data_IF_378557652997
#
_entry.id   IF_378557652997
#
_cell.length_a   1.000
_cell.length_b   1.000
_cell.length_c   1.000
_cell.angle_alpha   90.00
_cell.angle_beta   90.00
_cell.angle_gamma   90.00
#
_symmetry.space_group_name_H-M   'P 1'
#
loop_
_entity.id
_entity.type
_entity.pdbx_description
1 polymer ?
#
# COMPACT_ATOMS: atom_id res chain seq x y z
N UNK A 1 -31.07 50.87 -58.10
CA UNK A 1 -30.05 50.21 -58.90
C UNK A 1 -29.79 48.93 -58.27
N UNK A 2 -30.12 47.57 -57.72
CA UNK A 2 -30.06 46.79 -59.17
C UNK A 2 -29.41 46.30 -59.67
N UNK A 3 -29.25 45.17 -60.13
CA UNK A 3 -29.79 43.68 -59.52
C UNK A 3 -29.27 42.54 -59.54
N UNK A 4 -29.95 41.37 -59.86
CA UNK A 4 -29.77 39.91 -59.98
C UNK A 4 -29.04 39.21 -58.71
N UNK A 5 -29.27 37.74 -58.55
CA UNK A 5 -30.06 36.93 -59.34
C UNK A 5 -30.40 35.44 -58.50
N UNK A 6 -31.32 34.76 -58.83
CA UNK A 6 -32.14 34.04 -58.36
C UNK A 6 -32.09 32.18 -58.40
N UNK A 7 -32.73 31.45 -58.14
CA UNK A 7 -33.20 30.40 -57.52
C UNK A 7 -32.04 29.21 -57.31
N UNK A 8 -32.28 28.07 -56.52
CA UNK A 8 -33.74 27.48 -56.56
C UNK A 8 -33.30 26.17 -55.61
N UNK A 9 -33.95 25.63 -54.79
CA UNK A 9 -33.94 24.27 -53.88
C UNK A 9 -34.57 23.32 -54.67
N UNK A 10 -34.18 22.33 -54.18
CA UNK A 10 -35.50 21.31 -53.34
C UNK A 10 -34.97 20.37 -52.79
N UNK A 11 -35.96 19.91 -52.03
CA UNK A 11 -35.58 18.96 -50.97
C UNK A 11 -36.20 17.73 -51.21
N UNK A 12 -35.91 16.57 -51.06
CA UNK A 12 -36.23 15.19 -50.99
C UNK A 12 -36.34 14.45 -49.55
N UNK A 13 -37.36 13.67 -49.15
CA UNK A 13 -37.14 12.78 -48.11
C UNK A 13 -36.45 11.82 -48.08
N UNK A 14 -35.90 11.07 -47.36
CA UNK A 14 -35.62 9.35 -47.34
C UNK A 14 -35.90 8.72 -46.45
N UNK A 15 -36.36 7.30 -46.23
CA UNK A 15 -37.32 7.06 -44.81
C UNK A 15 -36.30 6.19 -43.54
N UNK A 16 -36.76 6.22 -42.39
CA UNK A 16 -36.53 5.80 -41.37
C UNK A 16 -36.67 4.50 -40.89
N UNK A 17 -35.78 3.28 -41.54
CA UNK A 17 -36.02 1.74 -41.78
C UNK A 17 -34.95 1.34 -40.68
N UNK A 18 -35.76 0.93 -39.92
CA UNK A 18 -35.08 -0.06 -37.99
C UNK A 18 -34.45 -0.77 -38.66
N UNK A 19 -32.71 -0.74 -37.66
CA UNK A 19 -31.92 -2.10 -37.60
C UNK A 19 -31.49 -1.65 -36.60
N UNK A 20 -31.94 -3.26 -35.73
CA UNK A 20 -31.44 -3.16 -34.07
C UNK A 20 -29.85 -3.95 -33.88
N UNK A 21 -29.08 -3.60 -32.65
CA UNK A 21 -28.32 -4.70 -32.74
C UNK A 21 -28.97 -5.94 -31.83
N UNK A 22 -28.07 -7.29 -32.30
CA UNK A 22 -28.07 -8.66 -31.66
C UNK A 22 -27.94 -8.61 -30.00
N UNK A 23 -28.86 -9.24 -29.37
CA UNK A 23 -28.85 -9.37 -27.77
C UNK A 23 -27.94 -11.02 -27.74
N UNK A 24 -27.36 -11.31 -26.87
CA UNK A 24 -27.08 -12.86 -26.41
C UNK A 24 -27.96 -13.56 -25.93
N UNK A 25 -27.85 -14.72 -26.14
CA UNK A 25 -28.74 -15.82 -25.58
C UNK A 25 -28.96 -16.02 -23.88
N UNK A 26 -30.68 -15.98 -23.43
CA UNK A 26 -30.51 -16.05 -22.51
C UNK A 26 -31.09 -17.81 -22.17
N UNK A 27 -30.52 -18.51 -20.85
CA UNK A 27 -30.88 -20.08 -20.54
C UNK A 27 -32.29 -20.11 -20.32
N UNK A 28 -32.50 -20.75 -21.38
CA UNK A 28 -34.17 -21.33 -20.57
C UNK A 28 -34.22 -22.05 -19.50
N UNK A 29 -35.36 -21.72 -19.08
CA UNK A 29 -35.77 -22.36 -17.56
C UNK A 29 -36.63 -23.80 -18.03
N UNK A 30 -36.10 -24.70 -17.31
CA UNK A 30 -37.03 -26.31 -17.79
C UNK A 30 -37.20 -26.52 -16.42
N UNK A 31 -38.61 -27.05 -16.51
CA UNK A 31 -39.54 -27.61 -15.78
C UNK A 31 -38.98 -28.73 -14.60
N UNK A 32 -39.11 -28.66 -13.54
CA UNK A 32 -38.73 -29.74 -12.47
C UNK A 32 -40.51 -29.97 -12.24
N UNK A 33 -40.34 -31.59 -12.73
CA UNK A 33 -41.49 -32.47 -12.26
C UNK A 33 -41.37 -33.93 -12.15
N UNK A 34 -41.24 -34.26 -11.00
CA UNK A 34 -41.17 -35.58 -10.17
C UNK A 34 -41.06 -37.04 -11.51
N UNK A 35 -40.51 -37.75 -11.32
CA UNK A 35 -40.37 -39.45 -11.19
C UNK A 35 -39.58 -40.04 -9.88
N UNK A 36 -39.80 -41.18 -9.53
CA UNK A 36 -39.43 -42.18 -8.21
C UNK A 36 -38.09 -42.82 -8.47
N UNK A 37 -37.82 -42.99 -7.32
CA UNK A 37 -37.04 -44.01 -7.13
C UNK A 37 -35.70 -45.04 -7.37
N UNK A 38 -34.51 -45.47 -6.93
CA UNK A 38 -33.93 -46.47 -6.92
C UNK A 38 -32.93 -46.31 -5.40
N UNK A 39 -33.32 -47.59 -4.75
CA UNK A 39 -32.88 -47.59 -3.23
C UNK A 39 -31.02 -48.38 -4.14
N UNK A 40 -30.13 -48.01 -3.48
CA UNK A 40 -28.88 -48.73 -2.54
C UNK A 40 -27.90 -48.51 -1.60
N UNK A 41 -27.71 -49.28 -0.91
CA UNK A 41 -27.61 -49.87 0.82
C UNK A 41 -25.62 -49.15 1.31
N UNK A 42 -25.50 -48.74 2.31
CA UNK A 42 -24.11 -49.52 2.89
C UNK A 42 -24.06 -49.99 3.95
N UNK A 43 -23.27 -50.62 4.57
CA UNK A 43 -23.74 -51.53 5.43
C UNK A 43 -23.09 -51.52 6.82
N UNK A 44 -23.95 -52.08 8.06
CA UNK A 44 -23.61 -51.96 9.31
C UNK A 44 -22.31 -52.58 9.60
N UNK A 45 -21.73 -52.44 10.87
CA UNK A 45 -20.61 -53.29 11.18
C UNK A 45 -21.43 -54.46 12.64
N UNK A 46 -20.96 -55.78 12.68
CA UNK A 46 -21.85 -56.67 13.53
C UNK A 46 -21.25 -56.02 15.30
N UNK A 47 -22.58 -56.77 15.73
CA UNK A 47 -22.65 -56.98 17.13
C UNK A 47 -22.46 -58.52 17.36
N UNK A 48 -22.67 -58.94 18.99
CA UNK A 48 -22.75 -60.22 19.61
C UNK A 48 -21.45 -60.50 20.02
N UNK A 49 -21.69 -61.28 21.24
CA UNK A 49 -21.99 -61.50 22.62
C UNK A 49 -21.45 -61.43 23.59
N UNK A 50 -21.80 -61.29 25.10
CA UNK A 50 -23.08 -61.87 25.90
C UNK A 50 -23.10 -61.81 27.36
N UNK A 51 -24.30 -62.24 28.51
CA UNK A 51 -25.04 -61.96 29.49
C UNK A 51 -23.79 -63.16 30.52
N UNK A 52 -24.29 -62.84 31.57
CA UNK A 52 -25.46 -62.17 32.39
C UNK A 52 -25.17 -61.55 33.56
N UNK A 53 -25.98 -61.29 34.67
CA UNK A 53 -25.94 -60.30 35.88
C UNK A 53 -26.78 -60.80 37.14
N UNK A 54 -25.70 -60.68 38.58
CA UNK A 54 -25.63 -60.84 40.10
C UNK A 54 -25.23 -59.61 40.77
N UNK A 55 -25.89 -58.92 41.68
CA UNK A 55 -26.33 -59.08 42.99
C UNK A 55 -24.84 -58.56 44.26
N UNK A 56 -25.09 -57.55 44.88
CA UNK A 56 -24.65 -56.87 45.95
C UNK A 56 -24.38 -58.59 47.08
N UNK A 57 -23.71 -58.79 48.13
CA UNK A 57 -23.48 -57.99 49.26
C UNK A 57 -22.30 -57.50 50.13
N UNK A 58 -22.15 -57.26 51.29
CA UNK A 58 -21.87 -56.24 52.33
C UNK A 58 -21.00 -56.15 52.67
N UNK A 59 -20.33 -54.50 53.27
CA UNK A 59 -19.04 -54.35 54.08
C UNK A 59 -18.44 -55.53 54.96
N UNK A 60 -17.23 -54.21 55.09
CA UNK A 60 -16.33 -54.42 56.41
C UNK A 60 -15.81 -52.96 56.09
N UNK A 61 -14.82 -52.31 57.26
CA UNK A 61 -14.59 -51.15 57.75
C UNK A 61 -13.53 -50.93 58.22
N UNK A 62 -12.96 -50.05 58.01
CA UNK A 62 -11.82 -48.84 59.26
C UNK A 62 -10.73 -49.52 58.74
N UNK A 63 -9.03 -48.65 59.00
CA UNK A 63 -8.87 -47.35 59.28
C UNK A 63 -8.15 -46.47 58.94
N UNK A 64 -8.35 -44.83 58.89
CA UNK A 64 -7.45 -43.99 58.10
C UNK A 64 -5.67 -43.97 58.43
N UNK A 65 -4.65 -43.16 57.58
CA UNK A 65 -3.43 -43.11 57.89
C UNK A 65 -3.59 -41.65 57.49
N UNK A 66 -2.95 -40.59 58.25
CA UNK A 66 -2.88 -39.23 58.04
C UNK A 66 -2.15 -38.44 56.80
N UNK A 67 -2.80 -37.16 56.02
CA UNK A 67 -2.13 -36.53 55.31
C UNK A 67 -1.03 -36.38 55.05
N UNK A 68 -0.29 -36.84 53.82
CA UNK A 68 1.40 -35.92 53.55
C UNK A 68 0.87 -34.91 52.70
N UNK A 69 1.55 -33.66 53.02
CA UNK A 69 1.59 -32.39 52.07
C UNK A 69 2.58 -32.37 51.26
N UNK A 70 1.76 -32.80 49.90
CA UNK A 70 2.02 -32.06 48.84
C UNK A 70 2.46 -30.75 48.61
N UNK A 71 4.20 -30.10 47.83
CA UNK A 71 4.41 -29.22 47.48
C UNK A 71 3.06 -28.04 46.47
N UNK A 72 3.24 -26.94 46.57
CA UNK A 72 2.63 -26.29 45.74
C UNK A 72 3.60 -26.04 44.58
N UNK A 73 2.42 -26.47 43.25
CA UNK A 73 3.05 -25.83 42.47
C UNK A 73 2.53 -24.25 42.28
N UNK A 74 3.39 -23.19 41.45
CA UNK A 74 3.00 -22.11 41.42
C UNK A 74 1.46 -22.03 39.88
N UNK A 75 1.02 -21.20 40.25
CA UNK A 75 -0.65 -21.54 39.22
C UNK A 75 0.39 -20.55 37.77
N UNK A 76 -0.08 -21.65 36.61
CA UNK A 76 0.21 -21.28 35.40
C UNK A 76 -0.27 -20.23 35.13
N UNK A 77 -0.16 -19.07 34.32
CA UNK A 77 -0.98 -17.82 34.00
C UNK A 77 -1.81 -18.46 32.97
N UNK A 78 -2.91 -18.18 33.06
CA UNK A 78 -4.27 -18.06 32.31
C UNK A 78 -4.21 -17.37 31.02
N UNK A 79 -4.86 -17.95 30.06
CA UNK A 79 -4.29 -17.06 28.63
C UNK A 79 -5.24 -15.66 29.05
N UNK A 80 -4.44 -14.97 28.46
CA UNK A 80 -5.08 -13.69 28.61
C UNK A 80 -6.19 -12.93 28.30
N UNK A 81 -7.17 -12.23 28.75
CA UNK A 81 -8.59 -11.79 28.19
C UNK A 81 -8.75 -11.28 27.02
N UNK A 82 -8.95 -12.10 25.86
CA UNK A 82 -9.03 -11.65 24.54
C UNK A 82 -10.17 -10.73 24.87
N UNK A 83 -9.69 -9.02 24.71
CA UNK A 83 -10.30 -8.28 24.73
C UNK A 83 -11.47 -7.90 23.28
N UNK A 84 -12.59 -8.70 23.52
CA UNK A 84 -13.30 -8.61 22.44
C UNK A 84 -13.87 -7.31 21.69
N UNK A 85 -13.49 -7.58 20.48
CA UNK A 85 -13.89 -6.27 19.55
C UNK A 85 -15.68 -5.80 19.68
N UNK A 86 -15.12 -4.49 20.20
CA UNK A 86 -16.85 -3.44 20.46
C UNK A 86 -16.99 -3.42 18.99
N UNK A 87 -18.05 -4.23 18.55
CA UNK A 87 -18.80 -4.44 17.33
C UNK A 87 -18.91 -2.95 16.55
N UNK A 88 -18.93 -2.00 17.43
CA UNK A 88 -18.83 -0.82 17.10
C UNK A 88 -17.61 -0.25 15.79
N UNK A 89 -16.13 -1.14 15.90
CA UNK A 89 -15.16 -0.73 15.74
C UNK A 89 -14.08 -1.61 14.96
N UNK A 90 -15.28 -2.66 14.91
CA UNK A 90 -14.80 -3.96 13.47
C UNK A 90 -14.81 -3.48 12.14
N UNK A 91 -15.96 -2.31 11.82
CA UNK A 91 -16.04 -1.89 10.61
C UNK A 91 -16.72 -0.31 10.59
N UNK A 92 -16.04 0.72 10.20
CA UNK A 92 -16.34 1.98 10.60
C UNK A 92 -17.29 2.72 9.27
N UNK A 93 -18.70 2.32 9.34
CA UNK A 93 -19.37 2.95 7.80
C UNK A 93 -19.77 4.69 7.89
N UNK A 94 -19.60 4.74 6.48
CA UNK A 94 -20.07 6.39 6.45
C UNK A 94 -20.78 6.84 6.85
N UNK A 95 -21.01 8.18 7.91
CA UNK A 95 -21.58 8.48 8.46
C UNK A 95 -21.77 10.76 8.73
N UNK A 96 -20.81 11.04 7.91
CA UNK A 96 -20.87 12.39 7.37
C UNK A 96 -21.54 12.85 5.99
N UNK A 97 -21.74 14.40 5.64
CA UNK A 97 -22.10 14.59 4.34
C UNK A 97 -21.24 16.17 4.35
N UNK A 98 -19.99 16.52 4.76
CA UNK A 98 -19.38 17.48 4.90
C UNK A 98 -18.40 17.17 5.42
N UNK A 99 -17.03 18.17 5.04
CA UNK A 99 -15.54 18.00 5.70
C UNK A 99 -16.28 18.88 7.14
N UNK A 100 -16.89 20.18 7.28
CA UNK A 100 -17.25 20.63 8.53
C UNK A 100 -17.78 19.96 9.56
N UNK A 101 -19.02 18.71 8.99
CA UNK A 101 -19.15 17.86 9.75
C UNK A 101 -18.17 16.55 10.62
N UNK A 102 -17.11 16.85 9.62
CA UNK A 102 -16.35 15.63 10.36
C UNK A 102 -15.23 16.41 11.13
N UNK A 103 -14.88 17.76 10.92
CA UNK A 103 -14.37 18.73 11.72
C UNK A 103 -14.79 19.17 13.20
N UNK A 104 -16.21 19.35 13.23
CA UNK A 104 -17.35 19.28 14.49
C UNK A 104 -17.11 17.71 15.08
N UNK A 105 -17.44 16.54 14.65
CA UNK A 105 -17.18 15.38 14.91
C UNK A 105 -15.70 15.37 15.63
N UNK A 106 -14.55 15.82 15.09
CA UNK A 106 -13.58 15.40 16.10
C UNK A 106 -13.09 16.19 17.29
N UNK A 107 -13.46 17.58 17.05
CA UNK A 107 -13.90 18.34 17.85
C UNK A 107 -14.53 18.13 19.00
N UNK A 108 -15.86 17.90 19.02
CA UNK A 108 -16.82 16.57 19.89
C UNK A 108 -16.25 15.65 20.54
N UNK A 109 -15.32 14.98 19.25
CA UNK A 109 -14.78 13.66 20.34
C UNK A 109 -13.58 14.20 21.07
N UNK A 110 -13.30 15.39 21.25
CA UNK A 110 -11.91 16.07 21.96
C UNK A 110 -11.00 15.61 21.13
N UNK A 111 -10.69 15.93 20.12
CA UNK A 111 -9.22 15.90 19.62
C UNK A 111 -9.44 17.66 18.74
N UNK A 112 -8.47 18.05 19.98
CA UNK A 112 -8.43 19.25 19.71
C UNK A 112 -7.02 19.65 18.48
N UNK A 113 -6.55 18.45 18.32
CA UNK A 113 -5.12 18.76 17.81
C UNK A 113 -4.80 17.12 17.34
N UNK A 114 -3.93 16.98 16.31
CA UNK A 114 -3.62 16.02 15.59
C UNK A 114 -1.87 16.23 14.78
N UNK A 115 -1.48 14.86 14.62
CA UNK A 115 -0.56 14.93 14.08
C UNK A 115 -0.60 14.12 12.48
N UNK A 116 0.47 14.56 11.32
CA UNK A 116 -0.12 14.05 10.04
C UNK A 116 0.95 13.65 9.32
N UNK A 117 1.37 12.37 9.08
CA UNK A 117 2.34 11.70 8.49
C UNK A 117 2.03 11.41 6.42
N UNK A 118 3.09 11.65 6.32
CA UNK A 118 2.98 11.51 4.73
C UNK A 118 3.88 10.38 4.19
N UNK A 119 3.17 9.49 3.60
CA UNK A 119 4.30 8.48 2.29
C UNK A 119 3.90 8.07 1.06
N UNK A 120 4.96 8.53 0.30
CA UNK A 120 4.52 8.43 -1.25
C UNK A 120 5.18 7.17 -1.82
N UNK A 121 4.23 6.52 -2.35
CA UNK A 121 4.82 5.43 -3.27
C UNK A 121 5.77 6.44 -4.50
N UNK A 122 7.21 5.58 -4.60
CA UNK A 122 7.84 5.89 -5.34
C UNK A 122 8.03 4.39 -6.22
N UNK A 123 7.20 3.28 -6.53
CA UNK A 123 7.55 2.17 -7.70
C UNK A 123 6.97 2.34 -8.68
N UNK A 124 7.52 1.42 -9.44
CA UNK A 124 8.10 1.10 -10.78
C UNK A 124 6.36 1.53 -11.61
N UNK A 125 5.77 1.03 -10.82
CA UNK A 125 4.27 0.77 -11.55
C UNK A 125 3.06 2.14 -12.00
N UNK A 126 4.19 3.29 -11.36
CA UNK A 126 3.46 4.44 -11.08
C UNK A 126 4.07 5.12 -12.67
N UNK A 127 5.03 4.01 -13.44
CA UNK A 127 5.01 4.81 -15.45
C UNK A 127 4.42 4.26 -16.28
N UNK A 128 2.91 3.34 -15.64
CA UNK A 128 2.39 2.53 -16.39
C UNK A 128 0.80 2.58 -15.57
N UNK A 129 0.50 3.31 -14.55
CA UNK A 129 -0.78 3.27 -14.29
C UNK A 129 -1.66 4.51 -14.44
N UNK A 130 -0.69 5.48 -15.21
CA UNK A 130 -1.30 6.67 -15.59
C UNK A 130 -1.99 6.57 -17.18
N UNK A 131 -2.08 5.01 -17.22
CA UNK A 131 -2.70 5.08 -18.89
C UNK A 131 -3.68 5.63 -19.52
N UNK A 132 -5.06 5.67 -18.56
CA UNK A 132 -6.08 5.93 -18.97
C UNK A 132 -6.14 7.19 -17.99
N UNK A 133 -6.38 7.44 -16.87
CA UNK A 133 -6.25 9.08 -15.73
C UNK A 133 -5.45 9.45 -15.94
N UNK A 134 -4.31 9.41 -16.84
CA UNK A 134 -3.10 10.32 -16.67
C UNK A 134 -2.94 10.96 -18.15
N UNK A 135 -3.19 9.83 -19.27
CA UNK A 135 -3.36 10.17 -20.53
C UNK A 135 -1.96 9.88 -21.22
N UNK A 136 -1.46 8.26 -20.57
CA UNK A 136 0.04 7.50 -20.74
C UNK A 136 0.65 8.15 -20.47
N UNK A 137 1.13 9.06 -19.69
CA UNK A 137 2.16 9.53 -18.40
C UNK A 137 2.61 9.00 -17.38
N UNK A 138 3.75 8.74 -17.08
CA UNK A 138 4.03 8.44 -15.32
C UNK A 138 3.15 9.13 -14.60
N UNK A 139 2.18 9.10 -12.95
CA UNK A 139 2.13 8.97 -12.25
C UNK A 139 2.93 10.46 -11.68
N UNK A 140 4.17 10.65 -11.46
CA UNK A 140 5.41 11.04 -11.39
C UNK A 140 5.93 12.19 -12.39
N UNK A 141 5.07 12.52 -13.39
CA UNK A 141 5.56 13.46 -14.52
C UNK A 141 5.27 14.61 -13.57
N UNK A 142 6.11 15.11 -13.98
CA UNK A 142 6.48 16.86 -13.21
C UNK A 142 6.13 17.97 -14.12
N UNK A 143 5.40 18.83 -14.33
CA UNK A 143 5.21 18.96 -15.80
C UNK A 143 4.69 20.98 -15.11
N UNK A 144 4.11 21.81 -16.05
CA UNK A 144 3.33 22.89 -15.77
C UNK A 144 2.05 22.49 -15.30
N UNK A 145 1.13 21.41 -15.57
CA UNK A 145 -0.09 20.93 -14.90
C UNK A 145 0.38 19.92 -13.52
N UNK A 146 -0.03 19.88 -12.74
CA UNK A 146 -0.04 19.13 -11.40
C UNK A 146 -0.38 17.61 -12.02
N UNK A 147 0.49 16.84 -11.40
CA UNK A 147 0.40 14.89 -11.43
C UNK A 147 -0.39 14.52 -10.43
N UNK A 148 -1.05 13.77 -10.26
CA UNK A 148 -2.29 12.68 -9.54
C UNK A 148 -1.53 13.06 -7.85
N UNK A 149 -0.03 13.01 -7.85
CA UNK A 149 0.38 12.77 -6.40
C UNK A 149 0.02 14.31 -5.98
N UNK A 150 0.56 15.86 -7.19
CA UNK A 150 0.66 16.36 -6.63
C UNK A 150 -0.54 17.46 -6.21
N UNK A 151 -1.89 16.91 -7.07
CA UNK A 151 -2.80 16.84 -6.67
C UNK A 151 -3.86 16.74 -4.98
N UNK A 152 -3.43 15.47 -4.79
CA UNK A 152 -3.37 14.61 -3.75
C UNK A 152 -3.02 15.38 -2.91
N UNK A 153 -1.98 15.74 -2.54
CA UNK A 153 -0.81 16.87 -1.81
C UNK A 153 -1.33 17.91 -1.22
N UNK A 154 -1.64 18.72 -2.39
CA UNK A 154 -2.37 19.99 -2.47
C UNK A 154 -3.96 19.61 -1.94
N UNK A 155 -4.65 19.19 -1.86
CA UNK A 155 -6.13 19.33 -1.33
C UNK A 155 -5.97 18.69 -0.04
N UNK A 156 -5.55 17.55 0.00
CA UNK A 156 -4.86 17.13 1.85
C UNK A 156 -4.40 18.20 2.40
N UNK A 157 -3.48 19.06 1.99
CA UNK A 157 -2.93 20.26 2.53
C UNK A 157 -3.79 21.28 2.81
N UNK A 158 -4.95 21.38 2.04
CA UNK A 158 -5.49 22.51 2.31
C UNK A 158 -7.03 21.96 3.35
N UNK A 159 -7.23 20.81 3.25
CA UNK A 159 -8.51 19.91 4.37
C UNK A 159 -7.10 19.69 5.90
N UNK A 160 -6.76 19.30 5.70
CA UNK A 160 -6.05 18.46 7.05
C UNK A 160 -4.98 19.14 8.12
N UNK A 161 -4.03 19.95 7.61
CA UNK A 161 -3.41 21.06 8.06
C UNK A 161 -4.14 21.84 9.07
N UNK A 162 -5.17 22.10 9.44
CA UNK A 162 -6.32 22.75 10.20
C UNK A 162 -6.74 22.00 11.58
N UNK A 163 -5.83 20.50 11.18
CA UNK A 163 -5.56 19.67 12.37
C UNK A 163 -5.16 19.54 13.09
N UNK A 164 -3.61 19.90 11.93
CA UNK A 164 -1.76 19.31 12.31
C UNK A 164 -1.05 20.32 13.44
N UNK A 165 -0.91 19.97 14.41
CA UNK A 165 -0.73 21.15 15.91
C UNK A 165 1.04 22.09 15.42
N UNK A 166 1.35 21.81 14.56
CA UNK A 166 2.93 22.64 15.09
C UNK A 166 3.22 22.78 13.36
N UNK A 167 2.35 22.42 12.39
CA UNK A 167 2.37 22.43 11.06
C UNK A 167 3.62 21.91 10.76
N UNK A 168 4.31 20.65 11.17
CA UNK A 168 5.46 19.90 10.68
C UNK A 168 4.99 18.18 10.46
N UNK A 169 5.41 18.56 9.33
CA UNK A 169 4.93 17.24 8.54
C UNK A 169 6.01 16.64 8.29
N UNK A 170 6.42 15.13 8.84
CA UNK A 170 7.33 14.18 8.28
C UNK A 170 6.67 13.50 7.14
N UNK A 171 7.86 13.60 5.96
CA UNK A 171 7.49 13.12 4.87
C UNK A 171 8.35 12.29 4.59
N UNK A 172 7.96 10.84 4.05
CA UNK A 172 8.77 10.03 3.32
C UNK A 172 8.99 8.89 2.03
N UNK A 173 9.61 8.82 1.37
CA UNK A 173 9.23 8.00 -0.16
C UNK A 173 9.76 6.53 0.24
N UNK A 174 9.10 5.21 -0.23
CA UNK A 174 9.32 3.97 -0.48
C UNK A 174 9.17 3.40 -1.48
N UNK A 175 9.58 2.49 -2.13
CA UNK A 175 9.27 1.59 -3.14
C UNK A 175 10.40 2.38 -4.28
N UNK A 176 11.68 3.01 -4.22
CA UNK A 176 12.16 3.50 -4.92
C UNK A 176 13.73 2.27 -4.89
N UNK A 177 14.06 2.40 -6.07
CA UNK A 177 15.70 2.03 -6.25
C UNK A 177 16.56 1.84 -4.41
N UNK A 178 16.83 2.66 -3.80
CA UNK A 178 17.09 2.86 -2.48
C UNK A 178 16.53 1.79 -1.64
N UNK A 179 15.13 1.97 -1.66
CA UNK A 179 14.28 1.31 -0.46
C UNK A 179 13.70 0.20 -0.72
N UNK A 180 13.66 -0.19 -1.95
CA UNK A 180 12.88 -1.36 -2.45
C UNK A 180 11.35 -1.70 -1.85
N UNK A 181 11.11 -3.12 -1.35
CA UNK A 181 10.15 -3.51 -0.42
C UNK A 181 10.31 -3.57 1.03
N UNK A 182 11.44 -2.89 1.55
CA UNK A 182 12.40 -2.85 2.83
C UNK A 182 12.21 -1.93 3.74
N UNK A 183 12.33 -0.72 3.18
CA UNK A 183 12.76 0.55 4.27
C UNK A 183 12.02 1.37 3.50
N UNK A 184 12.01 2.85 3.71
CA UNK A 184 11.52 4.12 3.48
C UNK A 184 13.06 5.27 3.40
N UNK A 185 12.95 6.36 2.27
CA UNK A 185 13.55 7.37 2.90
C UNK A 185 13.52 8.16 2.93
N UNK A 186 13.72 9.33 3.93
CA UNK A 186 13.22 10.23 4.61
C UNK A 186 13.26 11.98 3.33
N UNK A 187 12.56 12.71 3.52
CA UNK A 187 12.18 13.95 2.27
C UNK A 187 13.58 14.79 2.58
N UNK A 188 14.14 15.12 3.87
CA UNK A 188 15.37 15.79 4.22
C UNK A 188 16.00 14.76 4.77
N UNK A 189 17.57 15.17 4.79
CA UNK A 189 18.66 14.54 6.10
C UNK A 189 17.88 14.72 7.10
N UNK A 190 18.43 14.23 8.18
CA UNK A 190 18.59 14.10 9.41
C UNK A 190 16.98 13.96 9.64
N UNK A 191 15.88 13.18 8.93
CA UNK A 191 14.64 13.00 9.61
C UNK A 191 13.75 14.80 9.23
N UNK A 192 14.38 15.79 9.44
CA UNK A 192 13.58 16.67 9.05
C UNK A 192 11.75 16.96 8.61
N UNK A 193 11.61 17.03 9.29
CA UNK A 193 9.99 17.28 8.56
C UNK A 193 9.82 18.55 7.90
N UNK A 194 9.00 18.32 6.97
CA UNK A 194 8.48 19.66 5.81
C UNK A 194 7.76 20.47 7.20
N UNK A 195 7.74 21.76 6.40
CA UNK A 195 7.08 23.15 6.87
C UNK A 195 6.15 23.32 6.63
N UNK A 196 4.67 22.28 6.80
CA UNK A 196 3.32 22.02 6.41
C UNK A 196 3.53 21.28 4.65
N UNK A 197 2.55 21.21 4.21
CA UNK A 197 1.92 20.80 3.00
C UNK A 197 2.76 21.33 1.61
N UNK A 198 3.23 22.75 1.74
CA UNK A 198 3.47 23.90 0.89
C UNK A 198 5.08 23.22 0.92
N UNK A 199 5.50 22.74 1.76
CA UNK A 199 7.23 22.69 1.51
C UNK A 199 7.09 20.96 1.39
N UNK A 200 6.26 20.24 1.82
CA UNK A 200 6.16 18.91 1.10
C UNK A 200 6.03 18.85 -0.23
N UNK A 201 5.22 19.61 -1.06
CA UNK A 201 4.91 19.76 -2.45
C UNK A 201 5.86 20.02 -3.12
N UNK A 202 6.57 21.12 -2.52
CA UNK A 202 7.91 21.68 -2.86
C UNK A 202 9.27 20.73 -3.32
N UNK A 203 8.92 19.91 -2.30
CA UNK A 203 10.34 18.71 -1.85
C UNK A 203 9.82 17.82 -2.45
N UNK A 204 8.74 16.97 -3.00
CA UNK A 204 8.28 16.13 -3.80
C UNK A 204 8.58 16.22 -4.71
N UNK A 205 8.37 17.91 -6.00
CA UNK A 205 9.27 18.32 -6.99
C UNK A 205 10.29 18.17 -6.93
N UNK A 206 11.15 18.40 -6.39
CA UNK A 206 12.69 18.36 -6.09
C UNK A 206 13.21 16.85 -6.11
N UNK A 207 12.58 16.14 -5.68
CA UNK A 207 13.02 14.54 -4.98
C UNK A 207 12.89 13.56 -6.52
N UNK A 208 11.14 13.88 -7.19
CA UNK A 208 11.23 12.94 -8.13
C UNK A 208 12.32 13.12 -9.41
N UNK A 209 12.85 13.93 -9.79
CA UNK A 209 13.56 13.83 -10.65
C UNK A 209 14.68 12.98 -10.39
N UNK A 210 15.25 12.79 -9.28
CA UNK A 210 16.76 11.89 -8.68
C UNK A 210 16.35 10.98 -7.94
N UNK A 211 14.66 10.14 -8.10
CA UNK A 211 14.54 9.14 -7.56
C UNK A 211 14.41 7.88 -8.67
N UNK A 212 14.76 6.80 -8.06
CA UNK A 212 14.91 5.61 -9.76
C UNK A 212 13.72 4.77 -9.39
N UNK A 213 12.72 4.90 -9.75
CA UNK A 213 11.67 4.03 -9.76
C UNK A 213 11.83 2.71 -9.48
N UNK A 214 11.20 1.51 -8.39
CA UNK A 214 11.67 0.36 -8.35
C UNK A 214 10.28 -0.57 -7.92
N UNK A 215 10.93 -0.81 -6.70
CA UNK A 215 10.06 -2.32 -5.98
C UNK A 215 10.66 -3.36 -5.19
N UNK A 216 9.78 -4.17 -5.25
CA UNK A 216 8.53 -4.65 -5.10
C UNK A 216 7.65 -3.73 -4.18
N UNK A 217 6.17 -3.39 -4.35
CA UNK A 217 5.42 -2.59 -3.56
C UNK A 217 5.15 -3.40 -2.60
N UNK A 218 5.10 -2.38 -1.06
CA UNK A 218 4.62 -3.25 -0.03
C UNK A 218 4.51 -1.76 0.82
N UNK A 219 3.16 -1.76 1.85
CA UNK A 219 2.90 -0.39 2.75
C UNK A 219 3.94 -0.67 4.10
N UNK A 220 4.87 -1.86 4.43
CA UNK A 220 4.95 -2.54 5.86
C UNK A 220 5.50 -1.35 6.14
N UNK A 221 6.92 -0.92 5.10
CA UNK A 221 7.70 -0.07 6.15
C UNK A 221 7.77 1.09 6.13
N UNK A 222 6.64 2.08 5.59
CA UNK A 222 5.45 2.89 6.04
C UNK A 222 4.87 3.19 7.09
N UNK A 223 4.47 2.30 7.28
CA UNK A 223 3.26 2.02 8.78
C UNK A 223 3.77 1.62 9.66
N UNK A 224 5.29 0.79 9.40
CA UNK A 224 6.55 0.87 11.00
C UNK A 224 6.77 1.93 11.29
N UNK A 225 7.38 3.23 10.20
CA UNK A 225 7.91 4.07 10.35
C UNK A 225 7.13 4.84 10.87
N UNK A 226 5.49 5.09 10.62
CA UNK A 226 4.57 5.65 11.32
C UNK A 226 4.23 5.25 12.65
N UNK A 227 4.37 3.94 13.05
CA UNK A 227 4.56 3.25 14.58
C UNK A 227 5.09 3.78 15.36
N UNK A 228 6.55 3.80 14.63
CA UNK A 228 8.05 4.13 15.03
C UNK A 228 7.97 5.80 16.23
N UNK A 229 7.19 6.75 14.84
CA UNK A 229 7.14 7.93 15.00
C UNK A 229 5.61 8.47 16.15
N UNK A 230 4.49 7.73 16.27
CA UNK A 230 3.74 7.69 17.24
C UNK A 230 4.38 7.46 18.69
N UNK A 231 5.21 6.06 18.55
CA UNK A 231 6.31 5.56 19.98
C UNK A 231 6.77 6.77 20.04
N UNK A 232 7.82 7.54 19.56
CA UNK A 232 8.42 8.71 19.91
C UNK A 232 8.04 9.88 20.45
N UNK A 233 6.71 9.99 19.68
CA UNK A 233 6.29 11.62 20.04
C UNK A 233 5.28 11.11 21.81
N UNK A 234 5.67 9.81 22.42
CA UNK A 234 4.60 9.52 23.52
C UNK A 234 3.54 8.72 23.30
N UNK A 235 2.97 8.71 22.31
CA UNK A 235 1.77 7.91 22.03
C UNK A 235 0.68 8.80 21.44
N UNK A 236 1.02 10.21 20.79
CA UNK A 236 0.32 11.20 20.50
C UNK A 236 -0.73 10.22 19.38
N UNK A 237 -1.56 10.82 19.07
CA UNK A 237 -2.34 10.50 17.96
C UNK A 237 -1.93 10.65 16.81
N UNK A 238 -2.16 10.06 15.59
CA UNK A 238 -1.53 10.52 14.22
C UNK A 238 -2.59 9.79 13.42
N UNK A 239 -2.02 10.56 11.97
CA UNK A 239 -2.91 10.22 10.83
C UNK A 239 -1.60 9.66 9.49
N UNK A 240 -1.35 8.78 9.41
CA UNK A 240 -0.74 8.40 8.32
C UNK A 240 -1.41 8.34 6.94
N UNK A 241 -0.89 9.32 5.87
CA UNK A 241 -1.37 9.52 4.73
C UNK A 241 -0.73 8.72 3.95
N UNK A 242 -0.99 7.85 3.35
CA UNK A 242 -0.18 6.99 2.11
C UNK A 242 -0.60 7.20 0.72
N UNK A 243 0.05 7.77 -0.07
CA UNK A 243 0.00 8.16 -1.56
C UNK A 243 0.09 7.57 -2.54
N UNK A 244 -0.40 6.28 -3.00
CA UNK A 244 -0.11 5.60 -4.04
C UNK A 244 -1.29 4.72 -5.27
N UNK A 245 -0.62 3.97 -6.06
CA UNK A 245 -1.51 3.58 -7.26
C UNK A 245 -1.83 2.09 -7.15
N UNK A 246 -2.17 1.92 -5.63
CA UNK A 246 -2.66 0.52 -5.45
C UNK A 246 -1.81 -1.18 -5.90
N UNK A 247 -0.70 -0.69 -6.75
CA UNK A 247 -0.02 -1.92 -7.24
C UNK A 247 0.62 -2.87 -5.95
N UNK A 248 0.39 -2.98 -4.77
CA UNK A 248 0.90 -4.33 -4.27
C UNK A 248 1.28 -5.71 -4.89
N UNK A 249 2.83 -5.55 -4.36
CA UNK A 249 3.40 -6.42 -5.81
C UNK A 249 2.60 -8.16 -5.09
N UNK A 250 2.12 -8.77 -6.21
CA UNK A 250 1.24 -10.13 -6.42
C UNK A 250 2.19 -11.00 -6.63
N UNK A 251 2.58 -12.32 -6.30
CA UNK A 251 3.58 -13.29 -7.18
C UNK A 251 2.88 -13.64 -8.26
N UNK A 252 3.69 -14.47 -9.14
CA UNK A 252 2.59 -15.17 -10.01
C UNK A 252 2.42 -16.65 -9.75
N UNK A 253 2.99 -17.27 -8.46
CA UNK A 253 2.94 -18.06 -7.97
C UNK A 253 2.25 -18.03 -6.66
N UNK A 254 1.51 -16.64 -6.80
CA UNK A 254 0.15 -17.18 -5.88
C UNK A 254 -1.55 -17.90 -5.83
N UNK A 255 -1.49 -18.87 -5.14
CA UNK A 255 -2.69 -19.57 -5.33
C UNK A 255 -4.19 -18.25 -5.34
N UNK A 256 -5.35 -18.30 -6.27
CA UNK A 256 -6.13 -17.25 -6.36
C UNK A 256 -7.17 -17.50 -4.82
N UNK A 257 -7.00 -16.80 -4.13
CA UNK A 257 -7.43 -16.46 -2.24
C UNK A 257 -6.43 -16.59 -1.77
N UNK A 258 -4.85 -16.38 -2.01
CA UNK A 258 -3.94 -16.39 -1.04
C UNK A 258 -3.46 -14.85 -1.33
N UNK A 259 -2.59 -14.20 -0.39
CA UNK A 259 -2.07 -13.57 0.06
C UNK A 259 -0.62 -13.36 -0.62
N UNK A 260 0.17 -12.67 -1.54
CA UNK A 260 1.97 -12.47 -1.60
C UNK A 260 2.47 -11.91 -0.44
N UNK A 261 3.73 -12.06 -0.25
CA UNK A 261 4.53 -11.89 0.65
C UNK A 261 4.18 -10.22 1.12
N UNK A 262 4.56 -9.55 0.06
CA UNK A 262 4.24 -8.30 0.04
C UNK A 262 3.12 -8.11 0.68
N UNK A 263 2.00 -8.55 0.19
CA UNK A 263 0.36 -8.17 0.90
C UNK A 263 0.24 -8.62 2.37
N UNK A 264 1.00 -10.33 2.92
CA UNK A 264 1.04 -10.35 3.86
C UNK A 264 1.77 -9.42 5.03
N UNK A 265 2.90 -9.05 4.40
CA UNK A 265 3.31 -8.06 5.45
C UNK A 265 2.90 -6.53 5.76
N UNK A 266 2.46 -6.66 4.61
CA UNK A 266 1.43 -5.14 4.47
C UNK A 266 0.15 -5.07 5.45
N UNK A 267 -0.42 -6.47 5.41
CA UNK A 267 -1.69 -6.35 6.44
C UNK A 267 -0.93 -7.04 7.85
N UNK A 268 -0.11 -7.58 7.80
CA UNK A 268 0.69 -8.09 9.48
C UNK A 268 1.11 -6.50 10.16
N UNK A 269 1.09 -5.05 8.91
CA UNK A 269 2.00 -4.25 9.62
C UNK A 269 0.31 -3.75 10.08
N UNK A 270 -0.33 -3.27 8.74
CA UNK A 270 -1.73 -2.73 9.35
C UNK A 270 -2.36 -3.31 10.61
N UNK A 271 -2.50 -4.85 10.93
CA UNK A 271 -2.87 -5.43 12.08
C UNK A 271 -2.03 -5.25 13.17
N UNK A 272 -0.85 -4.65 13.41
CA UNK A 272 0.39 -4.16 14.67
C UNK A 272 -0.33 -2.78 14.35
N UNK A 273 -0.29 -1.91 13.35
CA UNK A 273 -0.16 -0.54 13.84
C UNK A 273 -1.87 -0.20 14.65
N UNK A 274 -2.59 -1.32 14.18
CA UNK A 274 -3.92 -1.00 15.48
C UNK A 274 -3.35 -1.21 16.94
N UNK A 275 -2.59 -1.28 17.25
CA UNK A 275 -2.33 -1.13 18.96
C UNK A 275 -1.68 0.25 19.05
N UNK A 276 -1.60 0.93 18.01
CA UNK A 276 -0.91 2.21 18.08
C UNK A 276 -1.84 3.27 18.11
N UNK A 277 -1.86 4.34 19.28
CA UNK A 277 -2.99 5.44 17.96
C UNK A 277 -3.03 6.44 16.86
N UNK A 278 -2.76 5.09 16.18
CA UNK A 278 -2.63 5.66 14.75
C UNK A 278 -3.71 4.88 13.89
N UNK A 279 -4.05 6.10 12.99
CA UNK A 279 -5.52 6.05 11.91
C UNK A 279 -4.37 6.10 10.07
N UNK A 280 -5.10 5.27 9.69
CA UNK A 280 -4.18 5.04 8.50
C UNK A 280 -5.13 5.39 6.86
N UNK A 281 -4.80 6.39 6.10
CA UNK A 281 -5.38 6.59 5.05
C UNK A 281 -4.67 6.27 4.06
N UNK A 282 -5.61 6.06 3.06
CA UNK A 282 -4.91 5.12 1.56
C UNK A 282 -5.77 5.97 0.48
N UNK A 283 -4.77 7.09 0.20
CA UNK A 283 -4.96 7.85 -1.49
C UNK A 283 -4.73 7.45 -2.55
N UNK A 284 -5.66 5.92 -3.38
CA UNK A 284 -5.20 6.08 -4.36
C UNK A 284 -5.34 6.64 -5.62
N UNK A 285 -4.55 6.86 -6.27
CA UNK A 285 -4.32 7.52 -7.47
C UNK A 285 -3.90 6.45 -8.70
N UNK A 286 -4.38 7.31 -10.05
CA UNK A 286 -4.12 6.15 -11.34
C UNK A 286 -5.40 5.56 -11.83
N UNK A 287 -5.03 4.56 -11.95
CA UNK A 287 -6.22 3.63 -12.72
C UNK A 287 -6.12 2.55 -11.99
N UNK A 288 -5.72 1.75 -10.90
CA UNK A 288 -5.91 0.62 -9.71
C UNK A 288 -5.22 -0.67 -10.57
N UNK A 289 -6.23 -1.38 -10.72
CA UNK A 289 -7.11 -2.01 -9.77
C UNK A 289 -7.02 -1.50 -8.71
N UNK A 290 -8.17 -1.53 -7.69
CA UNK A 290 -8.56 -1.06 -6.40
C UNK A 290 -9.06 -2.41 -5.57
N UNK A 291 -9.07 -3.49 -5.89
CA UNK A 291 -10.03 -4.88 -4.80
C UNK A 291 -9.76 -4.87 -4.15
N UNK A 292 -8.19 -5.13 -3.91
CA UNK A 292 -7.11 -5.33 -2.81
C UNK A 292 -7.49 -4.57 -2.10
N UNK A 293 -7.06 -3.18 -2.01
CA UNK A 293 -7.00 -1.91 -0.94
C UNK A 293 -8.47 -1.78 -0.19
N UNK A 294 -9.88 -2.43 -1.54
CA UNK A 294 -11.08 -2.39 -0.67
C UNK A 294 -11.18 -3.11 0.03
N UNK A 295 -10.34 -5.01 -0.01
CA UNK A 295 -10.50 -5.69 0.77
C UNK A 295 -9.94 -5.08 1.76
N UNK A 296 -8.88 -4.22 2.49
CA UNK A 296 -8.26 -4.25 3.13
C UNK A 296 -9.07 -2.94 4.30
N UNK A 297 -9.60 -2.24 3.35
CA UNK A 297 -10.78 -1.36 4.09
C UNK A 297 -11.70 -2.59 5.27
N UNK A 298 -12.36 -3.25 4.64
CA UNK A 298 -13.69 -3.83 5.39
C UNK A 298 -12.95 -5.43 6.14
N UNK A 299 -12.20 -5.68 5.74
CA UNK A 299 -11.61 -6.90 6.00
C UNK A 299 -10.58 -7.46 6.28
N UNK A 300 -9.60 -6.81 7.30
CA UNK A 300 -8.90 -6.87 7.90
C UNK A 300 -8.79 -7.67 9.01
N UNK A 301 -8.90 -9.28 9.41
CA UNK A 301 -9.09 -9.94 10.54
C UNK A 301 -8.17 -9.36 11.51
N UNK A 302 -8.06 -9.92 12.43
CA UNK A 302 -7.78 -9.50 13.51
C UNK A 302 -6.93 -8.10 14.69
N UNK A 303 -7.67 -7.20 13.75
CA UNK A 303 -6.87 -5.63 14.24
C UNK A 303 -7.98 -5.46 15.38
N UNK A 304 -7.24 -4.32 16.17
CA UNK A 304 -8.12 -3.76 17.64
C UNK A 304 -8.97 -3.02 17.28
N UNK A 305 -8.61 -2.08 16.57
CA UNK A 305 -9.90 -1.32 15.42
C UNK A 305 -9.72 -1.23 14.11
N UNK A 306 -10.79 -0.61 13.44
CA UNK A 306 -10.66 -0.17 11.90
C UNK A 306 -9.82 1.05 11.91
N UNK A 307 -9.00 1.15 11.44
CA UNK A 307 -7.49 1.76 11.85
C UNK A 307 -7.41 1.82 9.74
N UNK A 308 -8.15 1.73 9.51
CA UNK A 308 -7.32 1.70 7.59
C UNK A 308 -8.90 2.34 7.01
N UNK A 309 -8.43 3.21 6.32
CA UNK A 309 -9.82 3.77 5.12
C UNK A 309 -9.17 3.82 3.78
N UNK A 310 -9.64 3.72 2.49
CA UNK A 310 -9.25 3.22 1.07
C UNK A 310 -10.19 4.56 0.76
N UNK A 311 -9.11 5.30 0.29
CA UNK A 311 -9.87 6.74 -0.69
C UNK A 311 -9.96 6.50 -2.28
N UNK A 312 -10.56 6.25 -3.39
CA UNK A 312 -10.08 6.31 -4.81
C UNK A 312 -10.53 8.34 -5.11
N UNK A 313 -9.35 8.40 -5.50
CA UNK A 313 -8.48 9.69 -5.66
C UNK A 313 -8.72 9.76 -7.17
N UNK A 314 -8.81 9.10 -7.88
CA UNK A 314 -8.73 9.17 -9.50
C UNK A 314 -10.44 9.21 -9.99
N UNK A 315 -11.12 8.12 -8.93
CA UNK A 315 -13.05 7.95 -9.32
C UNK A 315 -13.13 9.56 -8.87
N UNK A 316 -13.20 10.18 -7.95
CA UNK A 316 -13.28 11.04 -7.35
C UNK A 316 -13.41 12.27 -8.60
N UNK A 317 -11.84 12.41 -8.88
CA UNK A 317 -11.48 13.56 -9.43
C UNK A 317 -12.04 12.92 -11.08
N UNK A 318 -12.24 12.74 -11.10
CA UNK A 318 -12.95 11.66 -12.45
C UNK A 318 -14.53 11.87 -12.97
N UNK A 319 -15.09 12.39 -11.54
CA UNK A 319 -16.49 12.95 -11.84
C UNK A 319 -17.05 14.06 -12.27
N UNK A 320 -18.00 14.32 -13.17
CA UNK A 320 -18.44 15.60 -13.74
C UNK A 320 -18.79 16.40 -12.59
N UNK A 321 -18.14 16.89 -11.98
CA UNK A 321 -18.72 17.98 -10.97
C UNK A 321 -17.86 18.83 -11.06
N UNK A 322 -17.82 20.65 -10.26
CA UNK A 322 -17.39 21.13 -10.14
C UNK A 322 -16.22 20.95 -9.13
N UNK A 323 -15.08 21.65 -9.57
CA UNK A 323 -13.69 21.19 -8.89
C UNK A 323 -13.99 21.11 -7.13
N UNK A 324 -14.34 22.23 -6.51
CA UNK A 324 -14.03 22.48 -5.44
C UNK A 324 -15.14 21.48 -4.59
N UNK A 325 -16.11 20.87 -5.93
CA UNK A 325 -16.94 19.58 -5.11
C UNK A 325 -16.36 18.18 -5.51
N UNK A 326 -15.27 18.53 -6.07
CA UNK A 326 -14.44 17.29 -5.59
C UNK A 326 -14.02 16.89 -4.83
N UNK A 327 -13.14 18.08 -4.60
CA UNK A 327 -12.12 18.23 -3.34
C UNK A 327 -12.60 18.39 -2.39
N UNK A 328 -13.80 19.34 -1.48
CA UNK A 328 -14.90 18.06 -1.04
C UNK A 328 -15.07 17.28 -0.55
N UNK A 329 -15.45 16.46 -2.28
CA UNK A 329 -15.98 14.81 -1.91
C UNK A 329 -14.93 14.21 -1.39
N UNK A 330 -13.73 14.44 -2.19
CA UNK A 330 -12.56 13.81 -1.67
C UNK A 330 -11.88 14.06 -0.22
N UNK A 331 -12.20 15.38 0.31
CA UNK A 331 -11.49 15.80 1.67
C UNK A 331 -12.73 14.80 2.96
N UNK A 332 -13.76 14.76 2.52
CA UNK A 332 -14.81 14.16 3.33
C UNK A 332 -14.41 12.62 3.63
N UNK A 333 -14.22 11.83 2.23
CA UNK A 333 -14.07 10.48 1.97
C UNK A 333 -12.48 10.18 2.66
N UNK A 334 -11.61 11.20 2.49
CA UNK A 334 -10.37 10.61 3.58
C UNK A 334 -10.58 11.19 5.20
N UNK A 335 -11.66 11.73 5.52
CA UNK A 335 -11.82 11.92 6.97
C UNK A 335 -12.64 11.18 7.75
N UNK A 336 -13.36 10.33 6.96
CA UNK A 336 -15.06 9.23 7.09
C UNK A 336 -14.93 9.38 8.28
N UNK A 337 -13.77 7.94 8.44
CA UNK A 337 -13.69 6.99 9.75
C UNK A 337 -12.69 7.86 10.55
N UNK A 338 -11.82 8.71 10.57
CA UNK A 338 -10.95 9.56 11.33
C UNK A 338 -11.83 9.89 13.05
N UNK A 339 -13.14 10.15 13.03
CA UNK A 339 -13.41 10.36 14.51
C UNK A 339 -13.95 9.46 15.25
N UNK A 340 -14.30 8.00 14.71
CA UNK A 340 -14.61 7.05 15.63
C UNK A 340 -13.01 6.33 15.52
N UNK A 341 -12.22 6.28 14.65
CA UNK A 341 -11.25 5.71 14.83
C UNK A 341 -10.23 6.43 15.84
N UNK A 342 -10.44 7.97 16.19
CA UNK A 342 -9.97 8.45 17.04
C UNK A 342 -10.31 7.79 18.44
N UNK A 343 -11.79 7.71 18.49
CA UNK A 343 -12.45 7.37 19.95
C UNK A 343 -12.15 6.32 20.39
N UNK A 344 -11.82 4.78 19.15
CA UNK A 344 -11.44 3.68 19.35
C UNK A 344 -10.07 3.89 19.99
N UNK A 345 -8.76 4.75 19.92
CA UNK A 345 -7.99 5.05 20.58
C UNK A 345 -7.87 4.74 22.27
N UNK A 346 -8.77 5.73 22.25
CA UNK A 346 -9.42 6.22 24.31
C UNK A 346 -10.05 5.37 24.16
N UNK A 347 -11.15 4.65 24.13
CA UNK A 347 -12.02 3.33 24.69
C UNK A 347 -10.87 2.03 24.86
N UNK A 348 -10.24 1.92 24.07
CA UNK A 348 -9.06 0.67 23.76
C UNK A 348 -7.46 1.65 25.21
N UNK A 349 -7.73 3.06 25.41
CA UNK A 349 -6.49 2.89 26.58
C UNK A 349 -5.25 3.24 26.13
N UNK A 350 -5.45 3.20 24.71
CA UNK A 350 -3.95 3.11 23.66
C UNK A 350 -3.24 4.72 23.68
N UNK A 351 -4.00 5.71 23.57
CA UNK A 351 -3.96 7.11 23.79
C UNK A 351 -3.09 7.61 24.41
N UNK A 352 -2.09 8.30 24.31
CA UNK A 352 -0.73 9.01 25.47
C UNK A 352 -0.19 7.89 25.83
N UNK A 353 -0.05 7.12 25.50
CA UNK A 353 1.10 5.43 26.24
C UNK A 353 1.57 5.51 25.02
N UNK A 354 3.06 4.78 25.45
CA UNK A 354 3.86 4.12 24.53
C UNK A 354 4.32 2.42 25.12
N UNK A 355 4.23 1.97 23.88
CA UNK A 355 3.41 0.31 23.88
C UNK A 355 5.00 -0.43 24.11
N UNK A 356 5.79 -0.15 23.97
CA UNK A 356 7.15 -0.59 23.68
C UNK A 356 7.32 -1.34 22.31
N UNK A 357 7.01 -1.49 21.96
CA UNK A 357 6.28 -2.64 20.60
C UNK A 357 6.89 -1.88 19.10
N UNK A 358 7.02 -0.63 19.38
CA UNK A 358 7.40 0.08 17.78
C UNK A 358 8.55 -0.94 17.31
N UNK A 359 8.71 -1.13 16.05
CA UNK A 359 10.13 -1.72 15.20
C UNK A 359 10.81 -0.68 15.24
N UNK A 360 11.09 0.55 15.66
CA UNK A 360 12.15 1.83 15.88
C UNK A 360 13.09 1.40 14.56
N UNK A 361 12.10 1.95 13.63
CA UNK A 361 12.64 2.15 11.81
C UNK A 361 13.42 3.00 12.21
N UNK A 362 14.48 3.47 11.29
CA UNK A 362 15.10 4.61 10.93
C UNK A 362 15.06 4.67 9.14
N UNK A 363 15.02 5.82 9.15
CA UNK A 363 14.91 6.50 7.25
C UNK A 363 16.41 6.44 7.16
N UNK A 364 16.21 5.83 5.61
CA UNK A 364 17.39 6.31 4.62
C UNK A 364 17.65 7.68 4.29
N UNK A 365 18.16 8.25 4.08
CA UNK A 365 18.23 9.62 3.30
C UNK A 365 18.01 9.59 1.95
N UNK A 366 17.62 10.91 1.92
CA UNK A 366 16.73 11.21 0.61
C UNK A 366 17.96 10.64 -0.68
N UNK A 367 17.44 10.30 -1.59
CA UNK A 367 17.95 9.86 -3.35
C UNK A 367 18.74 11.02 -3.29
N UNK A 368 20.42 11.21 -4.05
CA UNK A 368 20.86 12.08 -4.63
C UNK A 368 21.64 13.14 -3.84
N UNK A 369 20.92 13.16 -2.33
CA UNK A 369 22.05 13.86 -1.64
C UNK A 369 23.33 13.49 -0.74
N UNK A 370 23.97 14.29 -2.06
CA UNK A 370 25.73 14.14 -1.33
C UNK A 370 25.57 14.15 0.66
N UNK A 371 25.85 13.31 0.84
CA UNK A 371 25.81 12.69 2.30
C UNK A 371 27.15 13.40 2.71
N UNK A 372 27.23 14.73 3.09
CA UNK A 372 28.49 15.06 4.24
C UNK A 372 28.49 14.25 5.64
N UNK A 373 29.51 13.04 5.55
CA UNK A 373 29.63 11.99 6.30
C UNK A 373 30.22 13.04 7.69
N UNK A 374 29.27 13.53 8.75
CA UNK A 374 29.25 13.69 10.01
C UNK A 374 29.52 12.12 10.44
N UNK A 375 30.89 11.39 10.67
CA UNK A 375 30.99 10.74 11.62
C UNK A 375 30.92 10.99 12.65
N UNK A 376 30.14 9.81 13.77
CA UNK A 376 29.85 10.52 15.14
C UNK A 376 31.64 10.29 15.65
N UNK A 377 31.80 11.26 16.84
CA UNK A 377 33.02 11.46 17.62
C UNK A 377 32.74 10.57 18.99
N UNK A 378 33.44 9.54 18.67
CA UNK A 378 33.46 8.42 19.77
C UNK A 378 34.96 8.95 20.38
N UNK A 379 35.12 9.48 21.80
CA UNK A 379 36.02 9.94 22.46
C UNK A 379 36.89 8.92 22.88
N UNK A 380 38.21 9.62 22.59
CA UNK A 380 39.10 9.28 23.13
C UNK A 380 40.93 9.97 22.84
N UNK A 381 41.50 10.06 23.36
CA UNK A 381 42.68 11.02 23.46
C UNK A 381 44.28 10.29 22.40
N UNK A 382 44.70 11.83 22.14
CA UNK A 382 46.27 11.88 22.07
C UNK A 382 47.46 10.80 21.70
N UNK A 383 47.78 10.55 20.80
CA UNK A 383 49.22 10.72 20.62
C UNK A 383 49.92 11.73 19.01
N UNK A 384 50.64 12.23 18.56
CA UNK A 384 51.07 12.85 17.36
C UNK A 384 52.20 12.45 16.68
N UNK A 385 51.75 12.59 15.03
CA UNK A 385 52.42 11.83 14.09
C UNK A 385 53.33 11.62 13.53
N UNK A 386 54.37 10.95 12.50
CA UNK A 386 55.46 11.09 11.55
C UNK A 386 55.04 11.13 10.61
N UNK A 387 56.06 11.43 9.30
CA UNK A 387 55.30 11.86 8.37
C UNK A 387 56.01 10.62 7.02
N UNK A 388 55.23 10.59 5.82
CA UNK A 388 55.28 10.92 4.22
C UNK A 388 56.54 9.58 3.94
N UNK A 389 56.21 9.27 2.12
CA UNK A 389 55.70 10.11 1.77
C UNK A 389 55.87 9.84 -0.02
N UNK A 390 55.32 9.82 -1.04
CA UNK A 390 54.86 10.17 -2.57
C UNK A 390 54.94 8.56 -3.46
N UNK A 391 54.51 8.69 -4.21
CA UNK A 391 53.39 9.70 -5.37
C UNK A 391 52.39 9.14 -6.69
N UNK A 392 51.63 9.95 -6.60
CA UNK A 392 50.70 10.34 -8.39
C UNK A 392 51.38 9.72 -9.05
N UNK A 393 51.01 9.59 -10.33
CA UNK A 393 51.03 10.18 -11.84
C UNK A 393 49.60 10.46 -11.94
N UNK A 394 49.44 12.19 -12.75
CA UNK A 394 48.86 12.59 -13.68
C UNK A 394 49.00 12.31 -15.35
N UNK A 395 47.87 12.16 -16.25
CA UNK A 395 48.47 12.59 -17.42
C UNK A 395 47.86 13.22 -18.29
N UNK A 396 46.60 14.72 -18.24
CA UNK A 396 46.37 14.79 -19.55
C UNK A 396 45.68 14.60 -20.62
N UNK A 397 44.80 14.67 -20.69
CA UNK A 397 44.30 15.59 -22.40
C UNK A 397 44.98 15.40 -23.35
N UNK A 398 44.06 15.26 -24.66
CA UNK A 398 43.87 16.20 -25.64
C UNK A 398 42.74 15.65 -26.65
N UNK A 399 41.80 16.71 -27.10
CA UNK A 399 41.01 16.63 -28.61
C UNK A 399 41.05 15.58 -29.59
N UNK A 400 40.30 15.31 -30.14
CA UNK A 400 39.01 16.06 -30.97
C UNK A 400 39.14 15.35 -32.49
N UNK A 401 37.92 15.04 -32.91
CA UNK A 401 37.87 14.64 -34.41
C UNK A 401 36.60 13.94 -35.01
N UNK A 402 35.46 14.33 -35.85
CA UNK A 402 34.75 14.08 -36.63
C UNK A 402 33.45 13.55 -36.36
N UNK A 403 32.36 13.49 -36.65
CA UNK A 403 31.17 12.75 -36.77
C UNK A 403 30.53 11.91 -38.00
N UNK A 404 30.21 10.78 -38.03
CA UNK A 404 29.31 10.10 -38.66
C UNK A 404 27.67 10.31 -38.13
N UNK A 405 26.58 9.43 -38.79
CA UNK A 405 25.31 9.74 -38.30
C UNK A 405 24.92 8.27 -37.75
N UNK A 406 24.55 8.04 -36.60
CA UNK A 406 23.69 6.78 -36.41
C UNK A 406 22.72 6.72 -36.49
N UNK A 407 21.87 5.43 -36.51
CA UNK A 407 20.94 5.55 -37.07
C UNK A 407 20.10 5.56 -35.88
N UNK A 408 18.82 5.70 -35.57
CA UNK A 408 18.38 6.50 -33.92
C UNK A 408 18.10 4.78 -33.38
N UNK A 409 18.38 5.30 -32.03
CA UNK A 409 18.58 4.72 -30.59
C UNK A 409 17.08 3.70 -30.06
N UNK A 410 16.35 4.99 -30.53
CA UNK A 410 15.01 4.67 -29.98
C UNK A 410 14.00 3.20 -29.80
N UNK A 411 14.88 2.67 -30.86
CA UNK A 411 13.80 1.61 -31.49
C UNK A 411 14.62 0.07 -30.23
N UNK A 412 15.99 -0.23 -30.25
CA UNK A 412 16.43 -0.97 -29.32
C UNK A 412 16.66 -0.97 -28.39
N UNK A 413 16.05 0.02 -27.60
CA UNK A 413 15.88 -0.03 -26.51
C UNK A 413 14.11 -0.67 -25.84
N UNK A 414 13.33 -1.16 -26.32
CA UNK A 414 11.99 -1.72 -25.92
C UNK A 414 11.99 -3.30 -26.69
N UNK A 415 12.50 -3.42 -27.69
CA UNK A 415 12.52 -5.08 -27.65
C UNK A 415 14.00 -5.81 -27.27
N UNK A 416 13.35 -7.21 -27.04
CA UNK A 416 14.21 -8.14 -26.15
C UNK A 416 15.53 -8.08 -27.21
N UNK A 417 16.82 -8.32 -25.88
CA UNK A 417 17.96 -8.25 -26.68
C UNK A 417 18.54 -9.50 -27.10
N UNK A 418 17.68 -10.97 -26.98
CA UNK A 418 18.04 -12.19 -27.65
C UNK A 418 17.26 -12.18 -28.90
N UNK A 419 16.37 -11.97 -28.75
CA UNK A 419 15.30 -12.55 -30.34
C UNK A 419 14.91 -11.30 -31.38
N UNK A 420 15.46 -9.55 -30.37
CA UNK A 420 15.18 -8.47 -31.01
C UNK A 420 13.81 -8.11 -31.66
N UNK A 421 13.07 -9.10 -31.73
CA UNK A 421 11.69 -8.83 -31.83
C UNK A 421 10.79 -8.38 -31.33
N UNK A 422 10.28 -9.70 -30.40
CA UNK A 422 9.20 -9.35 -29.00
C UNK A 422 9.88 -7.94 -28.15
N UNK A 423 8.73 -7.74 -27.29
CA UNK A 423 8.63 -6.28 -26.78
C UNK A 423 9.35 -7.16 -25.80
N UNK A 424 10.02 -6.42 -24.43
CA UNK A 424 10.86 -6.43 -23.00
C UNK A 424 9.43 -6.59 -22.28
N UNK A 425 8.54 -8.02 -22.26
CA UNK A 425 7.40 -7.91 -20.95
C UNK A 425 8.08 -9.16 -20.20
N UNK A 426 9.26 -8.90 -19.71
CA UNK A 426 10.04 -9.75 -18.71
C UNK A 426 11.37 -9.08 -18.15
N UNK A 427 11.02 -9.26 -16.47
CA UNK A 427 12.36 -8.72 -15.92
C UNK A 427 13.08 -10.00 -15.17
N UNK A 428 14.30 -10.10 -14.71
CA UNK A 428 15.17 -10.89 -13.95
C UNK A 428 15.07 -10.14 -12.49
N UNK A 429 15.16 -11.42 -11.31
CA UNK A 429 15.90 -10.23 -10.19
C UNK A 429 17.07 -9.59 -10.15
N UNK A 430 17.94 -9.65 -11.10
CA UNK A 430 18.75 -8.97 -11.51
C UNK A 430 18.43 -7.91 -12.44
N UNK A 431 17.62 -7.38 -11.96
CA UNK A 431 16.81 -5.88 -12.96
C UNK A 431 16.96 -5.92 -14.36
N UNK A 432 18.00 -6.84 -15.24
CA UNK A 432 17.95 -7.06 -16.74
C UNK A 432 16.57 -7.70 -16.88
N UNK A 433 15.91 -7.39 -18.49
CA UNK A 433 14.55 -7.50 -19.53
C UNK A 433 15.26 -8.36 -20.53
N UNK A 434 13.59 -9.04 -20.79
CA UNK A 434 14.03 -10.04 -22.19
C UNK A 434 12.33 -10.14 -22.60
N UNK A 435 12.11 -10.24 -23.38
CA UNK A 435 10.86 -11.30 -23.54
C UNK A 435 10.05 -12.69 -22.62
N UNK A 436 8.88 -12.75 -22.52
CA UNK A 436 8.77 -13.79 -22.12
C UNK A 436 9.12 -15.27 -23.05
N UNK A 437 9.01 -15.31 -24.52
CA UNK A 437 9.85 -16.44 -24.64
C UNK A 437 11.27 -16.95 -24.89
N UNK A 438 11.78 -16.14 -24.76
CA UNK A 438 13.11 -16.00 -24.57
C UNK A 438 13.68 -16.74 -22.62
N UNK A 439 12.60 -15.73 -22.06
CA UNK A 439 13.47 -15.84 -20.78
C UNK A 439 12.86 -17.45 -20.20
N UNK A 440 11.83 -18.33 -21.07
CA UNK A 440 11.85 -19.51 -20.53
C UNK A 440 12.76 -20.35 -20.00
N UNK A 441 13.27 -20.54 -20.93
CA UNK A 441 15.15 -21.53 -20.89
C UNK A 441 15.81 -21.10 -20.25
N UNK A 442 16.33 -19.58 -19.44
CA UNK A 442 17.67 -19.37 -19.32
C UNK A 442 17.63 -19.56 -17.61
N UNK A 443 18.60 -19.77 -17.05
CA UNK A 443 18.91 -20.03 -16.35
C UNK A 443 20.20 -19.15 -15.48
N UNK A 444 20.97 -18.37 -16.59
CA UNK A 444 21.50 -16.95 -16.12
C UNK A 444 21.18 -15.99 -17.09
N UNK A 445 21.32 -15.16 -16.72
CA UNK A 445 20.73 -13.45 -17.01
C UNK A 445 21.79 -13.24 -18.20
N UNK A 446 21.52 -13.06 -19.79
CA UNK A 446 22.53 -12.84 -21.03
C UNK A 446 23.16 -11.65 -21.01
N UNK A 447 22.70 -10.56 -19.75
CA UNK A 447 23.43 -9.36 -20.05
C UNK A 447 24.33 -9.46 -18.30
N UNK A 448 24.42 -9.47 -17.24
CA UNK A 448 25.25 -9.90 -16.37
C UNK A 448 25.49 -10.98 -15.78
N UNK A 449 25.35 -11.90 -16.63
CA UNK A 449 25.52 -13.28 -15.96
C UNK A 449 25.22 -13.72 -14.40
N UNK A 450 24.64 -13.21 -13.82
CA UNK A 450 23.88 -13.82 -12.84
C UNK A 450 23.10 -14.63 -12.68
N UNK A 451 22.79 -16.04 -11.91
CA UNK A 451 21.72 -17.11 -11.59
C UNK A 451 20.66 -15.96 -11.76
N UNK A 452 19.49 -16.84 -12.63
CA UNK A 452 17.94 -16.06 -12.91
C UNK A 452 17.05 -16.88 -11.60
N UNK A 453 17.21 -15.99 -10.20
CA UNK A 453 15.95 -16.34 -9.41
C UNK A 453 14.68 -16.48 -9.46
N UNK A 454 14.13 -15.08 -10.01
CA UNK A 454 13.29 -14.66 -9.63
C UNK A 454 12.90 -14.22 -11.66
N UNK A 455 11.82 -14.24 -12.08
CA UNK A 455 11.35 -13.79 -13.35
C UNK A 455 10.21 -13.27 -12.96
N UNK A 456 9.59 -12.25 -13.77
CA UNK A 456 8.55 -10.75 -13.34
C UNK A 456 8.43 -10.44 -14.63
N UNK A 457 7.00 -11.19 -14.80
CA UNK A 457 6.36 -10.55 -16.08
C UNK A 457 5.55 -9.20 -15.82
N UNK A 458 6.08 -8.31 -17.35
CA UNK A 458 5.55 -6.82 -16.77
C UNK A 458 4.34 -7.02 -17.92
N UNK A 459 3.48 -5.99 -18.01
CA UNK A 459 2.06 -5.84 -18.07
C UNK A 459 2.12 -4.52 -19.25
#
# INVERSE_FOLDING_TARGET
MGGQQSSHQPSRNYDYSRSRPPHPPHPQQQQQQYWEGASHSHPQPPQNWNYPPASYPPNYAVPYPAPQSQPHQPPHPGPAPQRKLNRRYSVIADQYHSADQVTEALAQAGLESSNLIVGIDFTKSNEWTGKHSFHGRSLHHVGDSPNPYEHAISIIGHTLSRFDDDNLIPCYGFGDASTHDRDVFSFYPDDRPCNGFPEALKRYRELVPQVRLAGPTSFAPIVEMAMTIVEKSGGQYHVLLIIADGQVTRSIDTDAGRLSPQEQMTVDAIVRASEFPLSIVLVGVGDGPWDTMKEFDDNIPARSFDNFQFVNFTEIMSKNLPQQRKEAEFALRALMEIPLQYKATIELGILGRQSGRSPNRVALPPPGGTSTSTSYPSISEFSKPTASPYPAYDSTKSSGGASFPEPSLDAQQFVCPICLVNPKDMAFGCGHQTCVDCSQSLQMCPICRSPIQTRIKLY
#
